data_IF_002921393261
#
_entry.id   IF_002921393261
#
_cell.length_a   1.000
_cell.length_b   1.000
_cell.length_c   1.000
_cell.angle_alpha   90.00
_cell.angle_beta   90.00
_cell.angle_gamma   90.00
#
_symmetry.space_group_name_H-M   'P 1'
#
loop_
_entity.id
_entity.type
_entity.pdbx_description
1 polymer ?
#
# COMPACT_ATOMS: atom_id res chain seq x y z
N UNK A 1 -6.23 14.11 9.84
CA UNK A 1 -5.18 12.79 11.11
C UNK A 1 -3.93 12.68 10.46
N UNK A 2 -3.13 12.37 11.47
CA UNK A 2 -1.46 12.39 10.85
C UNK A 2 -1.43 10.75 10.23
N UNK A 3 -0.30 10.24 9.66
CA UNK A 3 -0.21 9.19 9.10
C UNK A 3 -0.21 7.88 10.73
N UNK A 4 0.21 8.70 11.51
CA UNK A 4 0.43 7.46 12.45
C UNK A 4 -0.67 7.48 13.27
N UNK A 5 -1.65 8.40 13.21
CA UNK A 5 -2.74 7.70 13.13
C UNK A 5 -3.76 6.93 12.52
N UNK A 6 -3.75 7.72 11.10
CA UNK A 6 -3.91 6.39 10.43
C UNK A 6 -4.14 5.27 10.40
N UNK A 7 -2.36 5.26 10.33
CA UNK A 7 -1.95 3.59 10.57
C UNK A 7 -2.62 2.72 11.75
N UNK A 8 -2.48 3.06 13.03
CA UNK A 8 -2.91 2.86 14.36
C UNK A 8 -4.73 2.63 13.79
N UNK A 9 -5.45 3.13 13.48
CA UNK A 9 -7.10 2.66 13.17
C UNK A 9 -6.89 1.41 12.14
N UNK A 10 -5.90 1.74 11.15
CA UNK A 10 -6.08 1.35 9.95
C UNK A 10 -5.45 -0.39 10.53
N UNK A 11 -4.43 -0.24 11.04
CA UNK A 11 -3.86 -2.12 11.23
C UNK A 11 -4.80 -3.24 11.93
N UNK A 12 -5.54 -2.22 13.14
CA UNK A 12 -6.33 -3.22 14.07
C UNK A 12 -7.38 -3.75 12.89
N UNK A 13 -7.91 -3.34 12.09
CA UNK A 13 -8.76 -3.85 10.44
C UNK A 13 -8.55 -4.81 9.67
N UNK A 14 -6.94 -4.48 9.78
CA UNK A 14 -6.15 -5.79 8.57
C UNK A 14 -5.53 -6.91 9.82
N UNK A 15 -5.53 -6.60 11.00
CA UNK A 15 -5.31 -8.06 11.60
C UNK A 15 -6.77 -8.57 12.05
N UNK A 16 -7.89 -7.80 12.53
CA UNK A 16 -9.15 -8.41 12.56
C UNK A 16 -9.88 -8.79 11.97
N UNK A 17 -10.05 -8.59 10.54
CA UNK A 17 -10.62 -8.97 9.34
C UNK A 17 -10.25 -9.22 8.32
N UNK A 18 -8.81 -8.76 8.14
CA UNK A 18 -8.47 -9.16 6.60
C UNK A 18 -7.59 -10.30 6.77
N UNK A 19 -6.40 -10.36 7.61
CA UNK A 19 -5.42 -11.37 7.69
C UNK A 19 -6.02 -12.42 7.88
N UNK A 20 -7.09 -12.74 8.67
CA UNK A 20 -7.83 -14.03 8.75
C UNK A 20 -8.78 -14.50 7.47
N UNK A 21 -8.90 -13.87 6.63
CA UNK A 21 -9.51 -14.24 5.40
C UNK A 21 -8.41 -15.09 4.48
N UNK A 22 -7.33 -13.78 4.63
CA UNK A 22 -5.85 -14.31 3.75
C UNK A 22 -5.97 -15.54 4.21
N UNK A 23 -5.44 -16.09 5.51
CA UNK A 23 -5.05 -17.02 6.06
C UNK A 23 -5.76 -18.67 5.68
N UNK A 24 -7.22 -17.91 5.87
CA UNK A 24 -8.37 -18.71 5.28
C UNK A 24 -7.79 -19.24 3.87
N UNK A 25 -7.55 -18.54 3.21
CA UNK A 25 -6.63 -18.90 1.63
C UNK A 25 -8.12 -17.97 0.73
N UNK A 26 -8.22 -17.32 1.23
CA UNK A 26 -9.07 -16.34 0.65
C UNK A 26 -8.43 -15.26 -0.25
N UNK A 27 -8.42 -14.91 -1.80
CA UNK A 27 -7.85 -13.71 -2.68
C UNK A 27 -8.70 -13.07 -1.79
N UNK A 28 -7.93 -11.56 -1.73
CA UNK A 28 -8.74 -10.74 -1.40
C UNK A 28 -8.18 -8.90 -2.11
N UNK A 29 -9.36 -8.85 -2.28
CA UNK A 29 -9.42 -7.34 -2.81
C UNK A 29 -9.49 -5.99 -2.21
N UNK A 30 -8.77 -5.27 -1.87
CA UNK A 30 -8.55 -4.08 -1.00
C UNK A 30 -8.71 -2.89 -1.82
N UNK A 31 -9.99 -2.09 -1.77
CA UNK A 31 -9.91 -0.69 -2.52
C UNK A 31 -10.24 0.45 -1.46
N UNK A 32 -8.86 0.89 -1.45
CA UNK A 32 -8.74 2.10 -0.29
C UNK A 32 -7.82 3.55 -0.82
N UNK A 33 -7.57 4.13 0.07
CA UNK A 33 -6.89 5.60 -0.27
C UNK A 33 -5.64 5.60 0.28
N UNK A 34 -4.60 6.01 -0.40
CA UNK A 34 -2.93 6.51 -0.29
C UNK A 34 -2.38 6.55 1.18
N UNK A 35 -2.57 7.35 2.32
CA UNK A 35 -2.64 7.24 3.51
C UNK A 35 -2.76 5.58 4.42
N UNK A 36 -3.94 5.22 4.01
CA UNK A 36 -4.34 4.14 4.54
C UNK A 36 -3.63 2.45 3.90
N UNK A 37 -3.62 2.89 2.45
CA UNK A 37 -2.45 1.54 1.94
C UNK A 37 -1.11 1.76 2.11
N UNK A 38 -0.87 3.02 2.13
CA UNK A 38 0.44 3.23 3.44
C UNK A 38 0.91 2.34 4.35
N UNK A 39 -0.07 2.80 5.38
CA UNK A 39 -0.29 1.80 6.68
C UNK A 39 0.12 0.25 6.58
N UNK A 40 -0.69 -0.72 5.59
CA UNK A 40 -1.10 -1.60 5.56
C UNK A 40 0.76 -1.93 4.63
N UNK A 41 1.03 -1.25 3.48
CA UNK A 41 1.96 -1.41 3.19
C UNK A 41 3.04 -1.67 3.89
N UNK A 42 3.46 -0.57 5.04
CA UNK A 42 4.39 -0.19 6.26
C UNK A 42 4.65 -1.69 6.63
N UNK A 43 3.32 -2.20 7.20
CA UNK A 43 3.03 -2.95 8.24
C UNK A 43 3.39 -4.43 7.62
N UNK A 44 3.49 -4.66 6.06
CA UNK A 44 4.18 -5.85 5.29
C UNK A 44 5.11 -5.97 4.87
N UNK A 45 5.90 -4.71 4.69
CA UNK A 45 7.43 -4.60 4.27
C UNK A 45 8.57 -4.06 5.82
N UNK A 46 7.65 -3.96 6.63
CA UNK A 46 8.25 -3.58 7.74
C UNK A 46 9.16 -2.26 7.53
N UNK A 47 8.47 -1.09 7.41
CA UNK A 47 9.32 -0.12 6.47
C UNK A 47 9.38 0.91 7.79
N UNK A 48 10.73 1.21 7.77
CA UNK A 48 10.79 2.82 8.93
C UNK A 48 9.42 3.49 8.66
N UNK A 49 9.47 5.00 9.71
CA UNK A 49 8.42 6.63 9.71
C UNK A 49 8.87 6.93 8.76
N UNK A 50 10.33 6.90 8.13
CA UNK A 50 11.32 7.80 7.44
C UNK A 50 11.03 6.86 5.52
N UNK A 51 11.17 5.46 5.62
CA UNK A 51 10.76 5.04 4.04
C UNK A 51 9.47 5.22 4.04
N UNK A 52 8.52 4.90 4.79
CA UNK A 52 6.87 5.51 4.31
C UNK A 52 5.94 6.80 4.36
N UNK A 53 7.55 7.74 4.23
CA UNK A 53 6.93 9.30 4.11
C UNK A 53 7.25 9.58 2.87
N UNK A 54 8.12 8.64 2.14
CA UNK A 54 8.98 8.58 1.22
C UNK A 54 8.08 7.61 -0.04
N UNK A 55 7.49 6.76 0.32
CA UNK A 55 6.55 6.12 -0.75
C UNK A 55 5.02 6.79 -0.79
N UNK A 56 5.36 6.95 -2.60
CA UNK A 56 3.88 7.54 -3.29
C UNK A 56 3.69 6.48 -3.80
N UNK A 57 2.25 5.75 -3.72
CA UNK A 57 1.19 5.11 -4.43
C UNK A 57 0.36 5.31 -5.43
N UNK A 58 0.89 5.30 -6.64
CA UNK A 58 0.03 5.39 -8.35
C UNK A 58 -1.46 5.15 -7.72
N UNK A 59 -2.16 6.05 -8.27
CA UNK A 59 -3.40 6.07 -8.28
C UNK A 59 -3.77 5.52 -9.12
N UNK A 60 -4.89 4.20 -9.20
CA UNK A 60 -6.15 3.41 -9.66
C UNK A 60 -5.21 1.91 -10.59
N UNK A 61 -3.57 2.22 -9.98
CA UNK A 61 -2.66 0.91 -10.23
C UNK A 61 -3.09 0.08 -9.10
N UNK A 62 -3.47 -1.73 -9.82
CA UNK A 62 -3.50 -2.21 -9.40
C UNK A 62 -1.86 -2.58 -8.41
N UNK A 63 -1.81 -2.83 -6.95
CA UNK A 63 -0.59 -3.24 -6.49
C UNK A 63 -1.22 -5.03 -5.78
N UNK A 64 0.14 -5.81 -6.41
CA UNK A 64 0.05 -6.98 -6.08
C UNK A 64 0.93 -7.57 -4.91
N UNK A 65 0.63 -8.59 -4.15
CA UNK A 65 1.87 -8.66 -3.22
C UNK A 65 1.17 -10.23 -3.33
N UNK A 66 2.37 -10.88 -2.79
CA UNK A 66 2.50 -12.57 -2.80
C UNK A 66 2.70 -12.53 -1.16
N UNK A 67 2.03 -13.27 -0.50
CA UNK A 67 2.45 -13.57 0.97
C UNK A 67 2.79 -14.63 1.56
N UNK A 68 3.51 -14.90 2.61
CA UNK A 68 3.60 -16.52 3.12
C UNK A 68 2.48 -16.84 4.21
N UNK A 69 3.02 -18.07 4.78
CA UNK A 69 1.74 -18.76 5.94
C UNK A 69 1.92 -17.73 6.77
N UNK A 70 3.09 -16.92 7.28
CA UNK A 70 3.24 -15.82 8.25
C UNK A 70 2.22 -14.24 7.88
N UNK A 71 1.94 -14.10 6.74
CA UNK A 71 1.42 -13.17 6.23
C UNK A 71 2.58 -11.88 5.42
N UNK A 72 4.11 -12.55 5.65
CA UNK A 72 4.94 -11.56 5.02
C UNK A 72 4.91 -11.60 3.24
N UNK A 73 5.46 -10.31 2.87
CA UNK A 73 5.97 -10.62 1.40
C UNK A 73 6.39 -11.75 0.79
N UNK A 74 6.64 -12.24 0.11
CA UNK A 74 7.97 -13.44 -0.71
C UNK A 74 8.42 -12.72 -1.59
N UNK A 75 7.86 -11.68 -2.42
CA UNK A 75 8.26 -10.84 -3.26
C UNK A 75 8.04 -9.52 -3.58
N UNK A 76 9.00 -8.40 -3.64
CA UNK A 76 8.41 -6.91 -3.81
C UNK A 76 7.15 -6.81 -4.75
N UNK A 77 6.57 -5.68 -3.84
CA UNK A 77 5.03 -5.39 -4.54
C UNK A 77 5.33 -4.80 -6.22
N UNK A 78 4.41 -5.94 -6.37
CA UNK A 78 4.44 -5.66 -7.94
C UNK A 78 2.66 -4.15 -8.51
N UNK A 79 3.31 -3.73 -9.31
CA UNK A 79 2.39 -2.48 -10.08
C UNK A 79 1.95 -3.48 -11.32
N UNK A 80 0.58 -3.74 -11.32
CA UNK A 80 0.22 -4.27 -12.71
C UNK A 80 -0.34 -2.97 -13.77
N UNK A 81 0.32 -3.23 -14.66
CA UNK A 81 -0.08 -2.23 -15.49
C UNK A 81 1.47 -2.38 -16.62
N UNK A 82 1.43 -1.58 -17.69
CA UNK A 82 2.51 -1.36 -18.43
C UNK A 82 3.44 0.15 -17.72
N UNK A 83 4.54 -0.54 -18.16
CA UNK A 83 5.76 0.48 -17.22
C UNK A 83 5.21 2.03 -17.85
N UNK A 84 5.00 2.27 -18.90
CA UNK A 84 4.54 3.83 -19.26
C UNK A 84 3.78 4.49 -18.58
N UNK A 85 2.15 3.41 -18.15
CA UNK A 85 0.97 3.86 -17.83
C UNK A 85 1.53 4.02 -15.95
N UNK A 86 2.25 3.14 -15.49
CA UNK A 86 2.98 3.26 -14.25
C UNK A 86 3.55 4.19 -14.11
N UNK A 87 4.55 4.49 -14.82
CA UNK A 87 5.21 5.87 -14.36
C UNK A 87 4.58 6.89 -14.68
N UNK A 88 3.66 7.17 -15.78
CA UNK A 88 2.91 8.14 -15.96
C UNK A 88 1.88 8.38 -14.15
N UNK A 89 1.61 7.73 -13.72
CA UNK A 89 0.62 7.36 -12.75
C UNK A 89 1.70 7.83 -11.25
N UNK A 90 2.77 7.28 -11.14
CA UNK A 90 3.65 7.70 -9.79
C UNK A 90 4.23 9.34 -10.12
N UNK A 91 5.01 9.54 -11.43
CA UNK A 91 5.07 10.90 -11.87
C UNK A 91 3.91 11.88 -11.46
N UNK A 92 2.90 11.56 -11.84
CA UNK A 92 1.35 12.87 -11.56
C UNK A 92 1.04 12.46 -9.93
N UNK A 93 1.25 11.97 -9.18
CA UNK A 93 1.11 11.72 -7.95
C UNK A 93 2.54 12.50 -7.17
N UNK A 94 3.18 12.08 -7.59
CA UNK A 94 4.46 13.30 -7.39
C UNK A 94 4.47 15.03 -7.31
N UNK A 95 3.71 15.14 -8.66
CA UNK A 95 3.47 16.52 -9.13
C UNK A 95 1.94 16.95 -8.28
N UNK A 96 1.36 16.42 -7.46
CA UNK A 96 0.07 16.79 -6.78
C UNK A 96 0.57 17.91 -5.75
N UNK A 97 1.82 17.90 -5.05
CA UNK A 97 2.55 19.20 -4.28
C UNK A 97 3.13 20.23 -4.96
N UNK A 98 3.36 20.35 -6.34
CA UNK A 98 3.97 21.59 -7.10
C UNK A 98 2.80 22.57 -7.67
N UNK A 99 3.54 23.74 -6.85
CA UNK A 99 2.39 24.44 -7.38
C UNK A 99 2.21 24.60 -9.09
N UNK A 100 1.68 24.78 -9.59
CA UNK A 100 0.92 24.67 -11.32
C UNK A 100 1.92 26.26 -11.59
N UNK A 101 2.90 26.47 -11.99
CA UNK A 101 3.36 28.00 -12.79
C UNK A 101 2.03 28.56 -13.71
#
# INVERSE_FOLDING_TARGET
ESLKDTIARALPFWDQHIAPQIQAGKRVLIAAHGNSLRGIVKHLEGMSDAAIMELNLPTGIPIVYELDAALKPTKPMQFLGDEETVRKAMEAVAAQGKVKK
#
